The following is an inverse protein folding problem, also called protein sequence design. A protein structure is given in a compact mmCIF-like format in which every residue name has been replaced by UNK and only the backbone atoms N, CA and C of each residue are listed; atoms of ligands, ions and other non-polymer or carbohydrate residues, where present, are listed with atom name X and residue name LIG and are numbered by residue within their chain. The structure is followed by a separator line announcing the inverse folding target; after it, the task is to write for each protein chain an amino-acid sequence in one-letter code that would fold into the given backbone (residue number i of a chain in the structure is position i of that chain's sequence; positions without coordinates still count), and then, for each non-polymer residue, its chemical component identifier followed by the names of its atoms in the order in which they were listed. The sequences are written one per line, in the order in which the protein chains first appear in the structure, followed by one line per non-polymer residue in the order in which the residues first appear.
data_IF_181222851577
#
_entry.id   IF_181222851577
#
_cell.length_a   1.000
_cell.length_b   1.000
_cell.length_c   1.000
_cell.angle_alpha   90.00
_cell.angle_beta   90.00
_cell.angle_gamma   90.00
#
_symmetry.space_group_name_H-M   'P 1'
#
loop_
_entity.id
_entity.type
_entity.pdbx_description
1 polymer ?
#
# COMPACT_ATOMS: atom_id res chain seq x y z
N UNK A 1 -16.86 -14.50 13.96
CA UNK A 1 -16.04 -14.57 13.13
C UNK A 1 -16.72 -13.83 12.07
N UNK A 2 -15.98 -12.94 10.84
CA UNK A 2 -15.85 -12.74 9.53
C UNK A 2 -16.89 -10.98 9.96
N UNK A 3 -16.51 -10.09 9.15
CA UNK A 3 -16.94 -9.25 8.68
C UNK A 3 -16.15 -8.21 8.25
N UNK A 4 -14.81 -8.67 7.54
CA UNK A 4 -13.65 -7.58 6.59
C UNK A 4 -14.79 -7.74 4.85
N UNK A 5 -15.80 -6.35 5.47
CA UNK A 5 -15.88 -5.66 4.08
C UNK A 5 -14.97 -5.44 2.93
N UNK A 6 -15.05 -6.12 1.78
CA UNK A 6 -14.10 -5.65 1.16
C UNK A 6 -14.15 -4.53 0.88
N UNK A 7 -13.21 -3.73 0.81
CA UNK A 7 -12.23 -2.39 0.33
C UNK A 7 -13.16 -2.44 -1.32
N UNK A 8 -13.82 -1.83 -1.72
CA UNK A 8 -14.37 -1.74 -3.08
C UNK A 8 -13.32 -0.65 -3.41
N UNK A 9 -12.59 -1.33 -4.23
CA UNK A 9 -11.50 -1.05 -5.70
C UNK A 9 -12.76 -0.07 -6.60
N UNK A 10 -12.67 0.87 -6.76
CA UNK A 10 -12.90 1.56 -7.80
C UNK A 10 -12.44 1.81 -8.81
N UNK A 11 -13.42 1.12 -9.62
CA UNK A 11 -13.29 0.43 -10.74
C UNK A 11 -13.33 1.74 -11.92
N UNK A 12 -12.32 2.47 -12.32
CA UNK A 12 -12.75 3.35 -13.28
C UNK A 12 -12.68 3.15 -14.90
N UNK A 13 -14.21 2.95 -14.70
CA UNK A 13 -14.70 1.95 -16.23
C UNK A 13 -15.07 3.16 -17.10
N UNK A 14 -13.60 3.57 -17.59
CA UNK A 14 -13.80 4.11 -19.10
C UNK A 14 -14.27 3.45 -19.76
N UNK A 15 -15.20 3.80 -20.92
CA UNK A 15 -16.39 3.05 -22.20
C UNK A 15 -14.91 2.58 -23.04
N UNK A 16 -15.33 1.26 -23.49
CA UNK A 16 -14.59 0.95 -24.78
C UNK A 16 -13.59 0.16 -24.90
N UNK A 17 -13.23 -0.77 -25.09
CA UNK A 17 -11.70 -1.39 -24.81
C UNK A 17 -11.30 -1.85 -23.82
N UNK A 18 -11.32 -3.03 -23.30
CA UNK A 18 -10.92 -3.85 -22.43
C UNK A 18 -9.03 -3.84 -22.60
N UNK A 19 -8.57 -3.33 -21.78
CA UNK A 19 -6.90 -3.42 -22.53
C UNK A 19 -6.52 -4.86 -21.36
N UNK A 20 -5.76 -5.77 -21.86
CA UNK A 20 -4.46 -6.13 -21.06
C UNK A 20 -4.03 -6.06 -20.23
N UNK A 21 -3.79 -6.47 -19.19
CA UNK A 21 -2.69 -6.38 -18.38
C UNK A 21 -1.28 -6.49 -19.11
N UNK A 22 -0.35 -5.12 -18.85
CA UNK A 22 0.87 -5.69 -19.26
C UNK A 22 1.98 -6.48 -18.79
N UNK A 23 1.42 -6.98 -18.20
CA UNK A 23 2.55 -8.28 -17.10
C UNK A 23 1.83 -10.39 -17.48
N UNK A 24 0.67 -9.83 -17.60
CA UNK A 24 -0.41 -11.02 -17.53
C UNK A 24 -1.38 -11.31 -18.87
N UNK A 25 -1.72 -12.15 -19.18
CA UNK A 25 -3.42 -11.84 -19.94
C UNK A 25 -4.67 -11.49 -20.10
N UNK A 26 -4.70 -11.41 -18.28
CA UNK A 26 -5.92 -10.94 -17.57
C UNK A 26 -6.28 -8.90 -18.02
N UNK A 27 -7.76 -9.48 -17.64
CA UNK A 27 -8.21 -7.65 -17.91
C UNK A 27 -7.64 -6.79 -17.16
N UNK A 28 -7.38 -5.43 -17.57
CA UNK A 28 -6.89 -4.35 -16.90
C UNK A 28 -7.62 -4.10 -16.07
N UNK A 29 -7.56 -3.92 -14.41
CA UNK A 29 -8.53 -3.11 -13.97
C UNK A 29 -8.03 -1.51 -13.30
N UNK A 30 -6.53 -1.47 -13.27
CA UNK A 30 -5.92 -0.61 -12.65
C UNK A 30 -4.56 0.13 -13.93
N UNK A 31 -4.88 1.50 -13.50
CA UNK A 31 -3.64 2.31 -14.72
C UNK A 31 -3.04 3.13 -13.90
N UNK A 32 -1.39 2.69 -14.34
CA UNK A 32 -0.44 3.35 -13.90
C UNK A 32 -0.38 4.71 -13.95
N UNK A 33 -0.06 5.84 -13.53
CA UNK A 33 0.76 6.80 -14.01
C UNK A 33 1.27 7.18 -15.37
N UNK A 34 1.82 6.30 -15.44
CA UNK A 34 2.84 5.90 -16.70
C UNK A 34 2.21 4.90 -17.73
N UNK A 35 0.31 5.62 -18.18
CA UNK A 35 -0.13 5.06 -18.81
C UNK A 35 -0.45 3.22 -19.31
N UNK A 36 0.08 2.57 -18.35
CA UNK A 36 0.60 1.20 -18.53
C UNK A 36 -0.13 0.80 -17.83
N UNK A 37 -1.09 -0.67 -18.15
CA UNK A 37 -2.19 -1.12 -17.65
C UNK A 37 -2.10 -2.39 -17.23
N UNK A 38 -2.64 -2.80 -16.01
CA UNK A 38 -2.28 -4.02 -14.90
C UNK A 38 -3.49 -4.35 -14.09
N UNK A 39 -3.60 -5.65 -14.12
CA UNK A 39 -4.74 -6.03 -13.51
C UNK A 39 -4.58 -6.15 -12.21
N UNK A 40 -5.42 -6.67 -11.25
CA UNK A 40 -4.96 -5.96 -9.75
C UNK A 40 -4.21 -6.47 -8.65
N UNK A 41 -3.52 -7.76 -9.24
CA UNK A 41 -2.98 -8.45 -9.00
C UNK A 41 -1.13 -8.20 -9.26
N UNK A 42 -1.32 -8.49 -10.26
CA UNK A 42 0.08 -7.76 -11.01
C UNK A 42 0.41 -6.04 -10.35
N UNK A 43 -0.92 -5.57 -10.46
CA UNK A 43 -0.65 -3.86 -9.94
C UNK A 43 0.42 -3.89 -8.42
N UNK A 44 -0.37 -4.78 -7.46
CA UNK A 44 -0.20 -4.98 -6.25
C UNK A 44 1.14 -5.29 -6.26
N UNK A 45 2.10 -6.37 -7.03
CA UNK A 45 3.32 -6.80 -7.20
C UNK A 45 3.94 -5.60 -7.93
N UNK A 46 3.76 -4.95 -8.84
CA UNK A 46 4.52 -3.68 -9.39
C UNK A 46 4.87 -2.43 -7.87
N UNK A 47 3.76 -2.33 -7.30
CA UNK A 47 3.81 -1.39 -6.20
C UNK A 47 4.64 -2.14 -5.12
N UNK A 48 4.71 -3.02 -4.41
CA UNK A 48 5.62 -3.29 -3.49
C UNK A 48 6.71 -3.47 -3.92
N UNK A 49 7.31 -4.14 -5.51
CA UNK A 49 8.46 -3.50 -5.84
C UNK A 49 8.90 -2.28 -6.47
N UNK A 50 8.40 -1.23 -6.62
CA UNK A 50 8.67 -0.21 -6.27
C UNK A 50 8.50 0.58 -5.23
N UNK A 51 8.29 0.02 -3.57
CA UNK A 51 8.25 0.78 -2.86
C UNK A 51 9.88 0.12 -1.89
N UNK A 52 9.98 -1.12 -2.49
CA UNK A 52 11.17 -1.67 -1.85
C UNK A 52 13.11 -0.94 -2.51
N UNK A 53 11.98 -0.47 -4.14
CA UNK A 53 13.56 -0.12 -4.77
C UNK A 53 13.53 1.09 -4.18
N UNK A 54 12.79 2.09 -4.06
CA UNK A 54 12.42 3.55 -3.22
C UNK A 54 13.22 3.54 -1.94
N UNK A 55 12.97 2.66 -1.09
CA UNK A 55 13.68 2.15 -0.23
C UNK A 55 15.24 2.26 0.01
N UNK A 56 15.46 1.48 -0.65
CA UNK A 56 17.02 0.91 -1.33
C UNK A 56 17.79 2.31 -2.05
N UNK A 57 17.33 3.05 -2.71
CA UNK A 57 17.65 3.73 -3.05
C UNK A 57 17.74 4.79 -2.75
N UNK A 58 17.05 5.62 -2.20
CA UNK A 58 16.68 6.63 -1.25
C UNK A 58 18.10 6.15 -0.06
N UNK A 59 18.37 5.46 0.35
CA UNK A 59 18.98 5.02 1.74
C UNK A 59 18.41 4.93 2.43
N UNK A 60 17.29 5.28 2.85
CA UNK A 60 16.46 5.86 4.11
C UNK A 60 16.74 5.12 5.24
N UNK A 61 17.69 3.64 5.36
CA UNK A 61 18.44 3.13 5.99
C UNK A 61 19.81 3.87 6.26
N UNK A 62 20.32 4.71 6.59
CA UNK A 62 21.79 4.58 7.02
C UNK A 62 22.47 3.76 7.79
N UNK A 63 23.72 3.18 7.54
CA UNK A 63 24.85 2.56 8.36
C UNK A 63 23.51 1.12 9.17
N UNK A 64 23.55 1.63 10.94
CA UNK A 64 23.03 0.08 11.23
C UNK A 64 21.87 0.60 12.43
N UNK A 65 21.55 1.87 12.01
CA UNK A 65 20.04 2.22 12.48
C UNK A 65 19.08 2.12 11.36
N UNK A 66 17.68 0.85 11.55
CA UNK A 66 16.82 0.26 10.97
C UNK A 66 15.64 0.73 11.00
N UNK A 67 15.65 1.45 12.74
CA UNK A 67 14.19 2.00 13.01
C UNK A 67 13.22 2.89 11.87
N UNK A 68 12.16 2.41 11.90
CA UNK A 68 10.86 2.68 11.57
C UNK A 68 9.84 3.37 11.81
N UNK A 69 9.25 4.20 12.51
CA UNK A 69 8.23 4.77 13.00
C UNK A 69 7.53 4.90 11.56
N UNK A 70 6.00 3.76 11.46
CA UNK A 70 4.76 4.60 10.98
C UNK A 70 3.67 5.16 11.59
N UNK A 71 3.41 6.50 10.96
CA UNK A 71 2.79 7.54 12.03
C UNK A 71 0.84 6.91 11.32
N UNK A 72 0.36 6.53 12.07
CA UNK A 72 -1.49 6.24 11.64
C UNK A 72 -2.13 7.42 11.89
N UNK A 73 -2.93 7.95 11.02
CA UNK A 73 -3.21 9.50 11.13
C UNK A 73 -4.59 9.07 10.92
N UNK A 74 -5.20 7.90 10.10
CA UNK A 74 -6.46 7.30 9.85
C UNK A 74 -6.64 7.97 8.59
N UNK A 75 -5.41 7.92 7.64
CA UNK A 75 -5.39 8.52 5.72
C UNK A 75 -5.22 6.99 5.41
N UNK A 76 -5.79 6.79 4.34
CA UNK A 76 -5.85 5.61 3.53
C UNK A 76 -3.84 5.35 2.84
N UNK A 77 -3.50 6.57 2.52
CA UNK A 77 -1.98 7.02 2.83
C UNK A 77 -1.58 6.14 3.84
N UNK A 78 -1.30 6.70 5.04
CA UNK A 78 -0.55 5.82 6.43
C UNK A 78 -0.94 4.29 6.04
N UNK A 79 -2.62 4.21 6.35
CA UNK A 79 -3.22 2.55 6.13
C UNK A 79 -2.52 1.96 5.13
N UNK A 80 -2.24 2.16 4.12
CA UNK A 80 -1.33 1.62 3.02
C UNK A 80 0.66 1.41 3.23
N UNK A 81 0.78 2.38 3.67
CA UNK A 81 2.04 3.00 3.96
C UNK A 81 2.92 1.84 5.40
N UNK A 82 1.65 1.68 6.02
CA UNK A 82 1.78 0.13 7.04
C UNK A 82 1.80 -1.04 6.46
N UNK A 83 0.48 -1.31 5.30
CA UNK A 83 0.88 -2.44 4.54
C UNK A 83 2.25 -2.80 4.30
N UNK A 84 2.66 -2.05 3.67
CA UNK A 84 3.58 -2.16 2.90
C UNK A 84 5.06 -2.50 3.85
N UNK A 85 5.08 -1.86 4.98
CA UNK A 85 6.00 -2.40 5.85
C UNK A 85 6.00 -3.39 6.63
N UNK A 86 5.07 -3.83 7.14
CA UNK A 86 4.42 -5.11 7.66
C UNK A 86 4.95 -6.09 6.65
N UNK A 87 4.24 -5.80 5.37
CA UNK A 87 5.13 -7.00 4.33
C UNK A 87 6.28 -7.01 4.20
N UNK A 88 6.91 -5.91 3.92
CA UNK A 88 8.34 -6.12 3.97
C UNK A 88 9.65 -7.05 5.06
N UNK A 89 8.78 -6.79 5.99
CA UNK A 89 9.27 -7.71 7.18
C UNK A 89 9.00 -8.75 7.93
N UNK A 90 8.09 -9.29 6.91
CA UNK A 90 7.50 -10.48 6.81
C UNK A 90 7.88 -11.38 5.68
N UNK A 91 8.99 -10.49 4.54
CA UNK A 91 9.17 -11.51 3.77
C UNK A 91 10.33 -11.89 3.42
N UNK A 92 10.62 -13.65 3.89
CA UNK A 92 11.93 -13.76 3.90
C UNK A 92 12.26 -14.00 1.99
N UNK A 93 13.36 -13.47 2.82
CA UNK A 93 13.74 -13.32 1.07
C UNK A 93 15.59 -12.43 1.42
N UNK A 94 16.69 -13.17 0.18
CA UNK A 94 17.43 -13.63 0.07
C UNK A 94 18.37 -12.28 0.42
N UNK A 95 17.93 -10.87 0.42
CA UNK A 95 17.85 -9.40 1.24
C UNK A 95 16.83 -8.77 1.64
N UNK A 96 16.37 -9.31 3.10
CA UNK A 96 15.35 -8.85 3.82
C UNK A 96 16.32 -6.97 3.76
N UNK A 97 14.98 -6.26 3.44
CA UNK A 97 15.26 -4.70 3.64
C UNK A 97 14.54 -4.52 5.43
N UNK A 98 16.40 -4.81 6.26
CA UNK A 98 16.22 -4.89 7.27
C UNK A 98 15.53 -3.91 7.88
N UNK A 99 14.01 -3.76 8.56
CA UNK A 99 13.53 -2.66 9.23
C UNK A 99 12.83 -3.32 10.16
N UNK A 100 13.61 -2.31 10.90
CA UNK A 100 12.80 -2.37 12.69
C UNK A 100 11.27 -1.83 12.92
N UNK A 101 10.28 -1.65 12.67
CA UNK A 101 8.88 -1.21 12.68
C UNK A 101 8.50 -1.30 13.74
N UNK A 102 8.35 0.53 14.18
CA UNK A 102 7.31 0.68 15.33
C UNK A 102 6.22 1.51 14.64
N UNK A 103 4.71 1.49 14.90
CA UNK A 103 4.32 1.75 14.99
C UNK A 103 3.04 2.83 15.83
N UNK A 104 2.91 3.92 15.16
CA UNK A 104 2.37 4.86 16.25
C UNK A 104 0.65 5.40 15.84
N UNK A 105 -0.43 5.14 16.50
CA UNK A 105 -1.77 5.43 16.33
C UNK A 105 -1.95 6.86 16.71
N UNK A 106 -2.33 7.55 15.89
CA UNK A 106 -3.14 9.05 16.49
C UNK A 106 -4.69 8.13 16.98
N UNK A 107 -4.79 8.39 18.17
CA UNK A 107 -6.35 8.33 18.51
C UNK A 107 -7.01 9.92 18.25
N UNK A 108 -7.36 10.55 17.35
CA UNK A 108 -8.01 11.73 17.36
C UNK A 108 -9.07 11.23 17.68
N UNK A 109 -9.55 11.27 19.05
CA UNK A 109 -11.07 10.93 19.39
C UNK A 109 -12.03 11.80 19.37
N UNK A 110 -12.64 11.79 18.28
CA UNK A 110 -13.48 12.71 17.28
C UNK A 110 -14.46 12.12 18.60
N UNK A 111 -14.30 13.53 19.61
CA UNK A 111 -15.59 14.10 20.68
C UNK A 111 -16.94 14.22 19.27
N UNK A 112 -17.72 13.64 19.06
CA UNK A 112 -19.33 13.41 18.83
C UNK A 112 -19.44 14.41 19.67
N UNK A 113 -20.08 16.02 19.95
CA UNK A 113 -20.86 16.21 20.83
C UNK A 113 -22.05 16.23 20.09
N UNK A 114 -22.79 15.25 21.07
CA UNK A 114 -23.82 14.48 20.81
C UNK A 114 -24.69 16.33 20.73
N UNK A 115 -25.03 16.89 19.52
CA UNK A 115 -26.38 17.77 19.52
C UNK A 115 -27.33 17.37 18.42
N UNK A 116 -28.20 16.65 18.83
CA UNK A 116 -29.74 17.50 19.04
C UNK A 116 -30.65 16.29 19.41
N UNK A 117 -31.37 16.87 20.08
CA UNK A 117 -32.58 16.61 20.64
C UNK A 117 -33.61 15.73 20.02
#
# INVERSE_FOLDING_TARGET
MENLKHAQVHIATTNGVTKKCVKCSDESVQRSGTMMEYCGGCFLIMIKSKFRSAVTKERVFKGRDRRVMVLLDGSKKAAFLFRQVEETVKQDSFKPLMMEPCFFGLQVQIRLQSAFL
#
